data_IF_591018113689
#
_entry.id   IF_591018113689
#
_cell.length_a   1.000
_cell.length_b   1.000
_cell.length_c   1.000
_cell.angle_alpha   90.00
_cell.angle_beta   90.00
_cell.angle_gamma   90.00
#
_symmetry.space_group_name_H-M   'P 1'
#
loop_
_entity.id
_entity.type
_entity.pdbx_description
1 polymer ?
#
# COMPACT_ATOMS: atom_id res chain seq x y z
N UNK A 1 0.63 10.38 -12.01
CA UNK A 1 0.44 9.48 -11.22
C UNK A 1 -0.52 8.58 -11.98
N UNK A 2 0.10 7.42 -11.87
CA UNK A 2 -0.42 6.42 -13.11
C UNK A 2 -1.41 5.70 -12.75
N UNK A 3 -2.28 5.68 -13.58
CA UNK A 3 -3.81 5.38 -13.58
C UNK A 3 -4.23 3.78 -12.23
N UNK A 4 -3.27 3.01 -12.49
CA UNK A 4 -3.23 1.98 -12.09
C UNK A 4 -3.62 2.39 -10.64
N UNK A 5 -2.11 3.40 -10.03
CA UNK A 5 -1.97 3.29 -8.38
C UNK A 5 -3.05 4.21 -7.91
N UNK A 6 -3.88 5.37 -8.65
CA UNK A 6 -5.23 5.76 -8.42
C UNK A 6 -6.06 4.79 -8.02
N UNK A 7 -6.48 3.53 -9.08
CA UNK A 7 -7.29 2.62 -8.94
C UNK A 7 -7.01 1.77 -7.61
N UNK A 8 -5.83 1.55 -7.25
CA UNK A 8 -5.43 0.79 -6.07
C UNK A 8 -5.77 1.29 -5.34
N UNK A 9 -5.52 2.53 -5.19
CA UNK A 9 -6.17 3.62 -3.94
C UNK A 9 -7.56 3.60 -3.33
N UNK A 10 -7.96 3.60 -4.37
CA UNK A 10 -10.16 3.47 -4.15
C UNK A 10 -10.58 2.58 -4.14
N UNK A 11 -10.16 0.93 -4.20
CA UNK A 11 -10.77 0.06 -3.68
C UNK A 11 -9.87 -0.74 -2.88
N UNK A 12 -8.40 0.16 -1.70
CA UNK A 12 -8.23 -0.61 -0.79
C UNK A 12 -9.08 0.28 0.30
N UNK A 13 -9.79 1.43 -0.11
CA UNK A 13 -11.09 1.97 0.62
C UNK A 13 -12.40 0.53 0.75
N UNK A 14 -12.45 0.02 -0.38
CA UNK A 14 -13.57 -0.82 -0.61
C UNK A 14 -13.36 -2.56 -0.44
N UNK A 15 -12.84 -3.25 -0.18
CA UNK A 15 -12.42 -4.21 0.38
C UNK A 15 -11.26 -5.26 -0.31
N UNK A 16 -10.08 -4.40 -0.47
CA UNK A 16 -8.95 -5.41 -0.79
C UNK A 16 -8.37 -5.55 0.90
N UNK A 17 -8.90 -6.56 1.89
CA UNK A 17 -8.59 -6.98 3.03
C UNK A 17 -8.10 -6.15 4.32
N UNK A 18 -8.83 -4.79 4.10
CA UNK A 18 -9.09 -3.97 5.09
C UNK A 18 -9.59 -2.36 4.53
N UNK A 19 -10.54 -1.83 5.38
CA UNK A 19 -10.67 -0.21 4.73
C UNK A 19 -9.61 0.42 5.11
N UNK A 20 -8.70 0.46 4.65
CA UNK A 20 -7.38 1.36 5.36
C UNK A 20 -7.32 2.33 4.57
N UNK A 21 -8.42 2.98 3.77
CA UNK A 21 -8.31 4.58 3.13
C UNK A 21 -8.84 5.38 4.51
N UNK A 22 -9.91 4.37 5.33
CA UNK A 22 -10.79 5.33 6.28
C UNK A 22 -9.74 5.26 7.57
N UNK A 23 -9.16 4.19 7.87
CA UNK A 23 -8.25 4.00 8.79
C UNK A 23 -6.59 4.87 8.96
N UNK A 24 -6.34 4.82 7.58
CA UNK A 24 -4.86 5.54 7.21
C UNK A 24 -5.32 5.90 5.67
N UNK A 25 -6.09 7.00 5.76
CA UNK A 25 -6.22 7.56 4.20
C UNK A 25 -4.72 8.52 3.93
N UNK A 26 -4.98 8.34 2.16
CA UNK A 26 -3.72 8.53 1.44
C UNK A 26 -3.26 10.25 1.71
N UNK A 27 -4.24 10.76 2.38
CA UNK A 27 -3.60 12.00 2.90
C UNK A 27 -2.83 11.91 3.95
N UNK A 28 -2.87 11.65 4.94
CA UNK A 28 -2.20 10.82 6.05
C UNK A 28 -0.68 10.66 5.72
N UNK A 29 -0.62 9.39 4.77
CA UNK A 29 0.69 9.19 4.33
C UNK A 29 1.15 9.89 3.10
N UNK A 30 0.67 10.99 2.68
CA UNK A 30 1.31 11.84 2.07
C UNK A 30 1.61 12.86 2.84
N UNK A 31 1.06 13.39 3.90
CA UNK A 31 1.49 14.34 4.97
C UNK A 31 2.36 13.77 5.65
N UNK A 32 2.67 12.65 6.44
CA UNK A 32 3.84 12.16 6.74
C UNK A 32 5.29 12.15 5.38
N UNK A 33 5.03 11.41 4.22
CA UNK A 33 6.22 11.54 3.70
C UNK A 33 6.41 13.10 3.39
N UNK A 34 5.49 14.08 3.29
CA UNK A 34 5.92 15.80 2.92
C UNK A 34 7.06 15.99 4.33
N UNK A 35 6.43 15.73 5.28
CA UNK A 35 7.39 16.32 6.81
C UNK A 35 8.67 15.84 6.87
N UNK A 36 8.50 14.12 6.36
CA UNK A 36 10.20 13.40 6.48
C UNK A 36 10.67 13.77 5.30
N UNK A 37 9.89 14.33 4.60
CA UNK A 37 11.04 14.77 3.09
C UNK A 37 11.44 13.34 2.70
N UNK A 38 10.26 12.57 2.58
CA UNK A 38 11.06 11.10 2.17
C UNK A 38 10.50 11.04 0.25
N UNK A 39 12.00 10.76 -0.64
CA UNK A 39 11.61 10.71 -1.53
C UNK A 39 11.28 9.07 -2.44
N UNK A 40 10.17 8.78 -3.16
CA UNK A 40 9.45 7.77 -3.43
C UNK A 40 9.83 7.93 -5.56
N UNK A 41 9.58 7.21 -5.66
CA UNK A 41 9.10 6.71 -7.22
C UNK A 41 8.18 6.66 -7.22
N UNK A 42 7.14 6.92 -8.60
CA UNK A 42 6.15 6.72 -9.00
C UNK A 42 5.43 5.53 -9.85
N UNK A 43 6.00 4.08 -9.07
CA UNK A 43 5.78 2.56 -9.72
C UNK A 43 4.49 2.48 -9.29
N UNK A 44 4.40 0.94 -9.47
CA UNK A 44 3.13 0.17 -8.84
C UNK A 44 2.87 0.00 -7.59
N UNK A 45 3.89 -0.63 -6.80
CA UNK A 45 4.25 -0.69 -5.84
C UNK A 45 5.27 1.13 -5.20
N UNK A 46 4.45 2.11 -4.75
CA UNK A 46 4.51 3.29 -4.54
C UNK A 46 4.58 3.10 -2.77
N UNK A 47 4.84 4.20 -1.93
CA UNK A 47 4.57 3.85 -1.18
C UNK A 47 3.15 3.90 -0.32
N UNK A 48 2.26 4.32 -0.43
CA UNK A 48 0.79 4.28 -0.44
C UNK A 48 0.30 2.17 -0.69
N UNK A 49 0.65 1.82 -1.79
CA UNK A 49 0.17 0.94 -2.38
C UNK A 49 0.91 -0.14 -1.24
N UNK A 50 2.29 -0.18 -1.03
CA UNK A 50 3.23 -0.83 -0.77
C UNK A 50 2.81 -0.79 1.22
N UNK A 51 2.61 0.57 1.13
CA UNK A 51 1.81 0.27 3.05
C UNK A 51 0.49 -0.51 3.20
N UNK A 52 0.25 -0.10 2.82
CA UNK A 52 -1.31 -1.06 2.45
C UNK A 52 -1.34 -2.38 2.04
N UNK A 53 -0.65 -2.79 1.01
CA UNK A 53 0.04 -4.44 0.85
C UNK A 53 0.28 -5.00 2.16
N UNK A 54 1.29 -4.32 2.54
CA UNK A 54 1.73 -4.57 3.40
C UNK A 54 1.28 -5.35 4.90
N UNK A 55 0.03 -3.92 5.13
CA UNK A 55 -0.83 -4.26 6.30
C UNK A 55 -1.76 -5.56 6.06
N UNK A 56 -2.03 -5.49 4.36
CA UNK A 56 -2.77 -6.64 4.66
C UNK A 56 -2.01 -8.10 4.31
N UNK A 57 -0.98 -7.90 4.06
CA UNK A 57 0.28 -9.31 4.11
C UNK A 57 0.01 -9.73 6.01
N UNK A 58 0.14 -8.87 6.69
CA UNK A 58 0.32 -8.95 7.99
C UNK A 58 -0.87 -9.39 8.79
N UNK A 59 -1.94 -9.12 8.23
CA UNK A 59 -3.23 -9.25 8.72
C UNK A 59 -4.04 -10.47 8.54
N UNK A 60 -3.17 -10.82 7.21
CA UNK A 60 -4.15 -12.33 6.26
C UNK A 60 -3.77 -13.36 7.28
N UNK A 61 -4.59 -14.53 6.94
CA UNK A 61 -3.85 -16.07 7.31
C UNK A 61 -3.04 -16.34 6.64
N UNK A 62 -2.64 -16.11 5.34
CA UNK A 62 -1.41 -16.42 4.25
C UNK A 62 -0.64 -14.91 4.72
N UNK A 63 0.43 -14.99 5.03
CA UNK A 63 1.02 -14.13 5.52
C UNK A 63 2.11 -13.54 3.78
N UNK A 64 2.13 -14.75 2.96
CA UNK A 64 3.40 -14.88 2.48
C UNK A 64 3.43 -13.50 1.10
N UNK A 65 4.17 -12.79 0.98
CA UNK A 65 4.37 -11.57 -0.48
C UNK A 65 3.51 -12.22 -1.53
N UNK A 66 3.89 -13.73 -2.13
CA UNK A 66 3.34 -14.47 -3.16
C UNK A 66 1.53 -13.74 -2.74
N UNK A 67 0.94 -14.30 -1.75
CA UNK A 67 -0.51 -14.00 -1.42
C UNK A 67 -1.26 -12.40 -1.55
N UNK A 68 0.22 -11.58 -1.03
CA UNK A 68 -0.20 -10.40 -1.40
C UNK A 68 -0.03 -9.69 -2.43
N UNK A 69 0.52 -10.09 -2.92
CA UNK A 69 0.69 -9.60 -4.22
C UNK A 69 -0.35 -10.15 -5.54
N UNK A 70 -0.68 -11.43 -5.43
CA UNK A 70 -2.55 -11.94 -5.83
C UNK A 70 -3.25 -11.46 -5.60
N UNK A 71 -3.30 -10.06 -4.60
CA UNK A 71 -4.99 -9.79 -3.73
C UNK A 71 -4.45 -8.74 -5.38
N UNK A 72 -3.21 -8.22 -5.10
CA UNK A 72 -3.39 -7.18 -5.96
C UNK A 72 -3.61 -7.08 -7.13
N UNK A 73 -2.90 -8.08 -7.93
CA UNK A 73 -3.37 -8.82 -9.46
C UNK A 73 -4.43 -9.05 -9.58
N UNK A 74 -5.14 -9.66 -9.23
CA UNK A 74 -6.64 -10.07 -8.43
C UNK A 74 -7.49 -9.06 -8.91
N UNK A 75 -7.00 -7.93 -7.73
CA UNK A 75 -7.64 -6.74 -8.24
C UNK A 75 -7.61 -5.70 -9.30
N UNK A 76 -6.11 -5.64 -9.65
CA UNK A 76 -6.18 -4.92 -11.21
C UNK A 76 -7.02 -5.88 -12.27
N UNK A 77 -7.12 -7.20 -12.20
CA UNK A 77 -7.62 -7.76 -13.21
C UNK A 77 -9.17 -7.45 -13.30
N UNK A 78 -9.47 -7.05 -11.82
CA UNK A 78 -11.54 -7.07 -11.81
C UNK A 78 -11.83 -5.71 -12.40
N UNK A 79 -10.75 -4.95 -12.81
CA UNK A 79 -10.41 -3.69 -13.23
C UNK A 79 -10.36 -3.50 -14.84
N UNK A 80 -10.25 -4.63 -15.41
CA UNK A 80 -9.48 -4.80 -17.09
C UNK A 80 -8.46 -3.88 -16.56
N UNK A 81 -7.50 -3.67 -15.85
CA UNK A 81 -6.18 -2.95 -16.32
C UNK A 81 -5.28 -3.89 -16.37
N UNK A 82 -4.08 -3.29 -17.03
CA UNK A 82 -2.82 -4.58 -17.26
C UNK A 82 -2.42 -4.62 -16.31
N UNK A 83 -2.01 -6.27 -15.90
CA UNK A 83 -1.70 -6.67 -15.04
C UNK A 83 -0.18 -7.11 -14.97
N UNK A 84 -0.03 -6.50 -13.55
CA UNK A 84 1.76 -7.03 -13.26
C UNK A 84 2.23 -8.25 -13.37
N UNK A 85 3.60 -8.38 -13.63
CA UNK A 85 3.81 -9.65 -12.96
C UNK A 85 3.34 -10.55 -12.20
N UNK A 86 3.62 -11.91 -11.86
CA UNK A 86 3.05 -12.54 -10.46
C UNK A 86 4.31 -12.38 -9.52
N UNK A 87 5.32 -12.01 -10.37
CA UNK A 87 7.17 -12.03 -9.27
C UNK A 87 6.34 -10.63 -7.91
N UNK A 88 6.94 -11.45 -7.17
CA UNK A 88 6.85 -10.57 -5.57
C UNK A 88 8.38 -9.69 -5.70
N UNK A 89 9.34 -9.69 -6.22
CA UNK A 89 10.47 -9.48 -5.93
C UNK A 89 10.24 -7.50 -6.32
N UNK A 90 9.33 -6.77 -6.87
CA UNK A 90 9.11 -5.36 -6.79
C UNK A 90 8.28 -5.40 -5.54
N UNK A 91 7.55 -5.73 -5.16
CA UNK A 91 6.74 -5.37 -3.75
C UNK A 91 7.81 -6.03 -2.66
N UNK A 92 8.42 -6.95 -2.88
CA UNK A 92 9.54 -7.36 -1.87
C UNK A 92 10.16 -5.77 -1.70
N UNK A 93 11.12 -5.66 -2.48
CA UNK A 93 11.95 -4.57 -2.87
C UNK A 93 11.23 -3.06 -2.32
N UNK A 94 10.34 -2.74 -2.19
CA UNK A 94 9.42 -1.71 -2.49
C UNK A 94 8.99 -1.52 -0.62
N UNK A 95 8.60 -3.06 0.14
CA UNK A 95 8.06 -2.83 1.62
C UNK A 95 9.67 -3.10 2.18
N UNK A 96 10.75 -2.99 1.58
CA UNK A 96 12.25 -3.20 2.36
C UNK A 96 12.72 -1.78 2.21
N UNK A 97 11.74 -0.78 1.26
CA UNK A 97 12.01 0.81 1.42
C UNK A 97 11.61 1.64 1.79
N UNK A 98 10.75 1.11 2.77
CA UNK A 98 9.49 2.03 3.83
C UNK A 98 10.78 2.41 4.66
N UNK A 99 10.85 3.13 4.83
CA UNK A 99 11.68 3.65 6.23
C UNK A 99 10.81 4.14 7.52
N UNK A 100 11.23 3.42 8.36
CA UNK A 100 11.11 2.86 9.90
C UNK A 100 10.30 4.28 10.45
N UNK A 101 10.32 5.60 10.44
CA UNK A 101 10.52 6.34 10.59
C UNK A 101 8.97 6.80 10.39
N UNK A 102 8.70 6.17 8.82
CA UNK A 102 7.73 6.53 8.36
C UNK A 102 6.17 5.80 8.96
N UNK A 103 6.68 4.31 9.31
CA UNK A 103 5.66 3.31 10.34
C UNK A 103 5.29 4.15 11.66
N UNK A 104 6.52 4.66 12.22
CA UNK A 104 6.58 5.33 13.66
C UNK A 104 5.37 6.39 13.71
N UNK A 105 5.19 7.88 12.89
CA UNK A 105 4.90 8.80 12.18
C UNK A 105 3.08 8.64 12.32
N UNK A 106 3.25 7.61 11.26
CA UNK A 106 1.69 7.03 11.27
C UNK A 106 1.30 6.39 12.16
N UNK A 107 1.91 5.11 12.89
CA UNK A 107 1.40 4.69 14.20
C UNK A 107 0.85 5.82 15.20
N UNK A 108 1.60 6.62 15.56
CA UNK A 108 1.58 8.11 16.31
C UNK A 108 0.33 8.94 16.26
N UNK A 109 0.47 9.05 14.47
CA UNK A 109 -1.12 9.65 14.17
C UNK A 109 -2.44 9.57 14.39
N UNK A 110 -2.49 8.04 13.50
CA UNK A 110 -3.39 6.73 14.45
C UNK A 110 -3.84 6.81 15.61
N UNK A 111 -3.02 6.84 16.55
CA UNK A 111 -3.41 6.31 17.87
C UNK A 111 -3.98 7.61 18.63
N UNK A 112 -3.63 8.67 18.21
CA UNK A 112 -3.83 10.09 18.65
C UNK A 112 -5.73 10.70 18.07
N UNK A 113 -6.19 9.83 16.83
CA UNK A 113 -7.19 9.77 16.18
C UNK A 113 -8.49 8.52 16.67
N UNK A 114 -7.58 7.77 17.53
CA UNK A 114 -8.72 6.82 18.15
C UNK A 114 -9.25 7.69 19.76
#
# INVERSE_FOLDING_TARGET
>A
MTLRVQILKDKFSQGLGLPFKELLPESAIKQAIFELKIKYKKRLFDPFVTLWAFLTQVLDSDKTCHNAVSKIVAYLADLELEIPSTDTSAYCQARARLPERLLEKLFNDSAQNL
#
